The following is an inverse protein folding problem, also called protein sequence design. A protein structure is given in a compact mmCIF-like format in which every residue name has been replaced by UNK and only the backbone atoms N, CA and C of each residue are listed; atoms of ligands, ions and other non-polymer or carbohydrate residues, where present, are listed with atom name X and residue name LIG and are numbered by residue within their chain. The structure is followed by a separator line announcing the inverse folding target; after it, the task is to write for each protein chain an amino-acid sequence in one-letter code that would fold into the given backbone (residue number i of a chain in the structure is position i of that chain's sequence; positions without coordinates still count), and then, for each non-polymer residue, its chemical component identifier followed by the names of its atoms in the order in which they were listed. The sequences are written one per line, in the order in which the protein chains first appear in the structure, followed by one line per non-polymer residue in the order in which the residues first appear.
data_IF_795401185903
#
_entry.id   IF_795401185903
#
_cell.length_a   1.000
_cell.length_b   1.000
_cell.length_c   1.000
_cell.angle_alpha   90.00
_cell.angle_beta   90.00
_cell.angle_gamma   90.00
#
_symmetry.space_group_name_H-M   'P 1'
#
loop_
_entity.id
_entity.type
_entity.pdbx_description
1 polymer ?
#
# COMPACT_ATOMS: atom_id res chain seq x y z
N UNK A 1 -12.83 -17.56 4.26
CA UNK A 1 -13.05 -16.30 3.85
C UNK A 1 -13.14 -16.73 2.00
N UNK A 2 -13.47 -16.00 1.37
CA UNK A 2 -13.94 -15.72 -0.26
C UNK A 2 -12.90 -14.39 -0.82
N UNK A 3 -11.76 -14.56 -1.57
CA UNK A 3 -10.92 -13.11 -1.88
C UNK A 3 -11.80 -13.25 -3.41
N UNK A 4 -12.31 -12.02 -3.53
CA UNK A 4 -13.23 -12.03 -4.84
C UNK A 4 -12.46 -11.01 -5.96
N UNK A 5 -12.13 -11.63 -7.04
CA UNK A 5 -10.95 -10.51 -8.06
C UNK A 5 -11.80 -10.17 -9.16
N UNK A 6 -11.04 -9.23 -10.19
CA UNK A 6 -11.42 -8.83 -11.38
C UNK A 6 -10.49 -10.08 -12.41
N UNK A 7 -11.17 -10.25 -13.74
CA UNK A 7 -10.89 -11.42 -14.72
C UNK A 7 -9.69 -11.10 -15.26
N UNK A 8 -8.89 -10.38 -15.10
CA UNK A 8 -7.35 -10.01 -14.94
C UNK A 8 -6.87 -9.37 -13.81
N UNK A 9 -6.45 -10.62 -12.81
CA UNK A 9 -5.70 -10.56 -11.71
C UNK A 9 -4.48 -9.88 -12.06
N UNK A 10 -4.19 -7.93 -11.59
CA UNK A 10 -2.78 -7.58 -11.39
C UNK A 10 -2.33 -7.47 -10.05
N UNK A 11 -0.92 -6.67 -10.06
CA UNK A 11 -0.15 -6.23 -9.21
C UNK A 11 -1.32 -5.84 -7.44
N UNK A 12 -2.27 -5.77 -7.30
CA UNK A 12 -3.48 -5.62 -6.39
C UNK A 12 -4.03 -6.68 -5.68
N UNK A 13 -4.63 -7.80 -6.96
CA UNK A 13 -4.97 -8.86 -6.68
C UNK A 13 -3.41 -9.95 -5.90
N UNK A 14 -2.29 -9.70 -6.45
CA UNK A 14 -0.78 -10.24 -6.30
C UNK A 14 -0.80 -9.93 -4.41
N UNK A 15 -1.06 -8.76 -3.60
CA UNK A 15 -0.52 -8.58 -2.51
C UNK A 15 -1.18 -9.42 -1.77
N UNK A 16 -2.94 -9.66 -2.01
CA UNK A 16 -3.78 -10.30 -1.21
C UNK A 16 -3.38 -11.99 -1.53
N UNK A 17 -3.01 -12.34 -2.49
CA UNK A 17 -3.10 -13.42 -2.66
C UNK A 17 -1.70 -14.45 -1.95
N UNK A 18 -0.67 -13.40 -1.94
CA UNK A 18 0.74 -13.29 -1.12
C UNK A 18 0.20 -13.18 0.60
N UNK A 19 -0.07 -12.37 0.71
CA UNK A 19 -0.48 -12.29 2.34
C UNK A 19 -1.63 -13.86 2.30
N UNK A 20 -2.42 -13.83 2.33
CA UNK A 20 -3.55 -15.69 2.23
C UNK A 20 -2.44 -16.17 2.11
N UNK A 21 -1.39 -16.70 1.57
CA UNK A 21 0.08 -17.79 0.93
C UNK A 21 0.73 -17.65 2.48
N UNK A 22 1.48 -16.27 3.05
CA UNK A 22 2.27 -16.35 3.48
C UNK A 22 1.44 -16.70 4.95
N UNK A 23 0.50 -16.76 5.24
CA UNK A 23 -0.29 -16.53 6.63
C UNK A 23 -0.97 -18.47 6.68
N UNK A 24 -0.60 -18.88 5.42
CA UNK A 24 -1.31 -19.90 5.41
C UNK A 24 -2.67 -20.04 5.58
N UNK A 25 -3.96 -19.06 5.50
CA UNK A 25 -5.01 -18.71 5.51
C UNK A 25 -5.66 -19.26 4.47
N UNK A 26 -6.77 -19.82 5.37
CA UNK A 26 -7.66 -21.05 4.12
C UNK A 26 -8.94 -19.86 3.43
N UNK A 27 -8.81 -20.09 2.12
CA UNK A 27 -9.71 -18.95 1.09
C UNK A 27 -10.57 -20.38 0.40
N UNK A 28 -11.29 -19.00 -0.07
CA UNK A 28 -11.52 -19.69 -1.91
C UNK A 28 -11.66 -18.20 -2.71
N UNK A 29 -11.59 -18.73 -4.15
CA UNK A 29 -11.67 -17.34 -4.96
C UNK A 29 -12.98 -17.29 -5.69
N UNK A 30 -13.33 -15.96 -5.63
CA UNK A 30 -14.84 -15.76 -7.05
C UNK A 30 -14.50 -14.79 -7.46
N UNK A 31 -15.47 -14.20 -8.16
CA UNK A 31 -15.59 -13.05 -9.21
C UNK A 31 -16.02 -11.76 -8.01
N UNK A 32 -15.13 -10.75 -8.74
CA UNK A 32 -15.57 -9.42 -7.92
C UNK A 32 -16.98 -8.72 -8.16
N UNK A 33 -17.90 -8.15 -7.59
CA UNK A 33 -18.71 -7.86 -8.48
C UNK A 33 -18.58 -6.52 -9.01
N UNK A 34 -18.98 -6.24 -10.70
CA UNK A 34 -18.90 -5.35 -11.45
C UNK A 34 -18.82 -3.91 -10.99
N UNK A 35 -20.17 -3.72 -9.90
CA UNK A 35 -20.28 -2.32 -8.87
C UNK A 35 -19.17 -1.71 -8.74
N UNK A 36 -18.07 -3.20 -8.03
CA UNK A 36 -17.25 -2.79 -6.86
C UNK A 36 -15.59 -2.81 -7.66
N UNK A 37 -16.32 -2.77 -9.20
CA UNK A 37 -14.64 -3.49 -9.88
C UNK A 37 -13.37 -1.86 -9.81
N UNK A 38 -13.91 -0.90 -9.59
CA UNK A 38 -13.04 0.35 -9.41
C UNK A 38 -12.41 0.31 -7.83
N UNK A 39 -12.66 -0.71 -7.04
CA UNK A 39 -11.76 -0.57 -5.94
C UNK A 39 -11.00 -1.86 -5.56
N UNK A 40 -10.44 -2.45 -6.71
CA UNK A 40 -9.56 -3.15 -6.86
C UNK A 40 -10.11 -5.01 -6.11
N UNK A 41 -9.28 -5.36 -5.57
CA UNK A 41 -9.59 -6.84 -4.78
C UNK A 41 -10.74 -6.75 -3.62
N UNK A 42 -11.42 -7.70 -3.32
CA UNK A 42 -12.26 -7.58 -2.00
C UNK A 42 -12.09 -8.75 -1.56
N UNK A 43 -12.10 -8.87 -0.05
CA UNK A 43 -12.25 -10.27 0.94
C UNK A 43 -13.92 -10.45 1.45
N UNK A 44 -14.51 -11.44 0.82
CA UNK A 44 -15.83 -11.54 1.74
C UNK A 44 -15.65 -12.70 3.36
N UNK A 45 -15.80 -11.83 4.13
CA UNK A 45 -15.66 -12.17 5.42
C UNK A 45 -16.83 -12.76 6.20
N UNK A 46 -17.04 -14.07 6.48
CA UNK A 46 -18.48 -14.33 6.92
C UNK A 46 -18.96 -14.31 8.26
N UNK A 47 -19.82 -13.37 8.74
CA UNK A 47 -20.42 -13.01 9.80
C UNK A 47 -21.45 -14.14 10.37
N UNK A 48 -21.13 -14.49 11.75
CA UNK A 48 -22.33 -15.32 12.13
C UNK A 48 -23.43 -14.73 12.28
N UNK A 49 -24.90 -15.12 11.44
CA UNK A 49 -26.46 -14.75 11.57
C UNK A 49 -26.24 -13.47 10.40
N UNK A 50 -25.42 -13.13 10.16
CA UNK A 50 -25.52 -11.80 9.07
C UNK A 50 -25.08 -11.98 7.51
N UNK A 51 -25.33 -10.96 6.44
CA UNK A 51 -24.70 -11.04 5.56
C UNK A 51 -23.02 -10.85 5.94
N UNK A 52 -22.04 -11.23 4.33
CA UNK A 52 -20.66 -11.70 4.60
C UNK A 52 -20.80 -9.87 4.32
N UNK A 53 -19.34 -9.92 5.44
CA UNK A 53 -18.97 -8.21 4.99
C UNK A 53 -17.79 -8.52 4.22
N UNK A 54 -17.59 -7.19 3.49
CA UNK A 54 -16.87 -6.64 2.50
C UNK A 54 -15.59 -6.18 2.67
N UNK A 55 -14.32 -6.22 3.24
CA UNK A 55 -13.76 -5.47 2.85
C UNK A 55 -12.47 -5.34 1.39
N UNK A 56 -12.48 -3.77 1.47
CA UNK A 56 -12.38 -3.51 -0.48
C UNK A 56 -10.51 -3.12 -0.30
N UNK A 57 -10.36 -2.81 -1.75
CA UNK A 57 -8.66 -2.75 -1.35
C UNK A 57 -7.96 -3.57 -0.97
N UNK A 58 -6.34 -3.82 -1.96
CA UNK A 58 -5.25 -4.84 -1.56
C UNK A 58 -4.96 -4.41 -0.16
N UNK A 59 -4.62 -3.62 0.22
CA UNK A 59 -4.20 -2.64 1.38
C UNK A 59 -4.80 -3.50 2.63
N UNK A 60 -5.96 -2.82 2.89
CA UNK A 60 -7.22 -3.25 3.72
C UNK A 60 -7.21 -4.77 3.93
N UNK A 61 -7.58 -5.19 2.62
CA UNK A 61 -7.70 -7.50 2.62
C UNK A 61 -6.01 -7.58 3.37
N UNK A 62 -5.07 -7.39 3.13
CA UNK A 62 -3.45 -7.79 3.25
C UNK A 62 -3.37 -7.25 4.73
N UNK A 63 -3.99 -6.39 5.58
CA UNK A 63 -3.95 -6.16 7.09
C UNK A 63 -4.93 -6.99 7.27
N UNK A 64 -6.34 -7.36 7.21
CA UNK A 64 -6.79 -7.75 7.77
C UNK A 64 -6.85 -9.91 7.74
N UNK A 65 -6.41 -9.76 6.56
CA UNK A 65 -5.78 -11.17 6.41
C UNK A 65 -4.20 -11.70 7.79
N UNK A 66 -3.50 -10.35 7.74
CA UNK A 66 -2.15 -10.57 8.77
C UNK A 66 -3.00 -10.74 10.25
N UNK A 67 -3.77 -9.51 10.85
CA UNK A 67 -4.50 -9.30 11.75
C UNK A 67 -5.10 -10.87 12.22
N UNK A 68 -5.95 -11.40 11.25
CA UNK A 68 -6.90 -12.26 11.58
C UNK A 68 -5.85 -13.86 11.45
N UNK A 69 -5.00 -14.10 11.17
CA UNK A 69 -3.43 -14.80 11.39
C UNK A 69 -2.93 -14.78 12.56
N UNK A 70 -2.36 -13.67 13.12
CA UNK A 70 -1.68 -12.93 14.27
C UNK A 70 -0.23 -13.09 13.72
N UNK A 71 0.22 -13.17 12.21
CA UNK A 71 1.24 -12.80 11.58
C UNK A 71 1.38 -12.07 10.76
N UNK A 72 3.05 -11.62 10.19
CA UNK A 72 3.71 -10.61 9.07
C UNK A 72 3.31 -9.24 9.91
N UNK A 73 3.44 -9.10 11.46
CA UNK A 73 3.13 -7.18 12.13
C UNK A 73 4.42 -7.35 12.91
N UNK A 74 5.33 -7.81 12.18
CA UNK A 74 7.33 -7.19 13.31
C UNK A 74 6.49 -5.14 13.35
N UNK A 75 6.15 -4.90 14.51
CA UNK A 75 6.97 -3.64 14.72
C UNK A 75 5.42 -2.74 13.85
N UNK A 76 4.52 -2.58 13.98
CA UNK A 76 3.16 -2.15 13.38
C UNK A 76 3.34 -0.85 13.24
N UNK A 77 3.66 0.51 13.37
CA UNK A 77 4.03 1.40 13.32
C UNK A 77 5.05 1.72 11.93
N UNK A 78 6.53 1.06 12.20
CA UNK A 78 7.18 0.66 10.27
C UNK A 78 6.37 0.45 9.51
N UNK A 79 6.07 -0.51 9.60
CA UNK A 79 5.09 -1.60 8.49
C UNK A 79 4.30 -0.62 7.85
N UNK A 80 3.38 0.15 8.69
CA UNK A 80 2.33 1.27 8.40
C UNK A 80 3.01 1.91 7.75
N UNK A 81 3.87 2.71 8.13
CA UNK A 81 5.00 3.75 7.33
C UNK A 81 5.31 3.13 5.84
N UNK A 82 5.69 2.13 5.93
CA UNK A 82 5.79 1.52 4.27
C UNK A 82 4.32 1.08 3.67
N UNK A 83 3.52 1.08 4.20
CA UNK A 83 2.07 0.83 3.51
C UNK A 83 1.14 2.13 3.11
N UNK A 84 1.73 3.04 3.75
CA UNK A 84 1.26 4.67 3.64
C UNK A 84 1.94 5.11 2.78
N UNK A 85 3.64 5.07 2.45
CA UNK A 85 4.32 5.21 1.86
C UNK A 85 3.61 4.93 0.39
N UNK A 86 3.77 3.38 0.09
CA UNK A 86 3.26 2.65 -0.67
C UNK A 86 1.80 3.14 -1.54
N UNK A 87 0.88 3.46 -0.59
CA UNK A 87 -0.71 3.91 -1.36
C UNK A 87 -0.43 5.44 -1.59
N UNK A 88 0.25 6.05 -1.42
CA UNK A 88 0.41 7.60 -1.49
C UNK A 88 1.17 7.97 -2.61
N UNK A 89 2.38 7.27 -2.81
CA UNK A 89 3.76 7.80 -3.17
C UNK A 89 3.87 6.94 -4.46
N UNK A 90 3.79 5.85 -4.23
CA UNK A 90 4.61 4.54 -4.98
C UNK A 90 3.51 3.93 -5.96
N UNK A 91 2.10 3.27 -5.36
CA UNK A 91 1.28 3.27 -6.26
C UNK A 91 0.60 4.09 -7.15
N UNK A 92 0.70 5.54 -6.79
CA UNK A 92 0.11 6.73 -7.79
C UNK A 92 1.09 7.14 -8.89
N UNK A 93 2.44 6.56 -8.54
CA UNK A 93 3.63 6.56 -9.46
C UNK A 93 3.05 6.33 -10.58
N UNK A 94 3.26 4.78 -9.79
CA UNK A 94 3.16 3.45 -10.84
C UNK A 94 1.95 3.42 -12.04
N UNK A 95 0.87 3.64 -11.38
CA UNK A 95 -0.62 4.15 -11.88
C UNK A 95 -0.39 5.16 -13.32
N UNK A 96 0.79 6.18 -12.82
CA UNK A 96 0.77 7.15 -13.48
C UNK A 96 1.89 7.28 -14.57
N UNK A 97 2.98 6.53 -14.62
CA UNK A 97 4.42 5.93 -15.62
C UNK A 97 3.65 4.92 -16.11
N UNK A 98 2.26 4.02 -16.19
CA UNK A 98 1.73 2.94 -17.08
C UNK A 98 1.00 3.85 -18.21
N UNK A 99 0.37 5.43 -17.80
CA UNK A 99 -0.60 6.17 -19.07
C UNK A 99 0.52 6.66 -20.10
N UNK A 100 -0.24 6.76 -21.39
CA UNK A 100 0.50 6.85 -22.29
C UNK A 100 1.02 8.19 -22.01
N UNK A 101 1.82 8.91 -22.74
CA UNK A 101 2.30 10.61 -22.44
C UNK A 101 0.68 11.34 -22.93
N UNK A 102 1.00 12.58 -22.64
CA UNK A 102 0.27 13.41 -23.33
C UNK A 102 0.67 13.88 -24.87
N UNK A 103 0.09 13.78 -25.56
CA UNK A 103 0.45 14.10 -27.49
C UNK A 103 0.36 15.77 -27.05
N UNK A 104 1.96 16.04 -27.53
CA UNK A 104 2.17 17.60 -27.28
C UNK A 104 3.10 18.05 -26.33
N UNK A 105 2.88 17.45 -25.01
CA UNK A 105 4.38 18.09 -23.91
C UNK A 105 5.84 17.42 -24.20
N UNK A 106 6.51 18.47 -24.94
CA UNK A 106 7.80 18.15 -25.38
C UNK A 106 8.38 18.91 -24.60
N UNK A 107 8.01 18.66 -22.85
CA UNK A 107 8.83 19.65 -21.62
C UNK A 107 9.81 18.24 -21.10
N UNK A 108 10.97 19.03 -20.59
CA UNK A 108 12.15 18.01 -20.29
C UNK A 108 11.71 17.54 -18.92
N UNK A 109 10.68 16.57 -19.05
CA UNK A 109 10.16 15.64 -17.47
C UNK A 109 11.32 14.82 -17.47
N UNK A 110 11.64 14.47 -16.20
CA UNK A 110 12.60 14.09 -15.66
C UNK A 110 12.20 12.20 -16.19
N UNK A 111 13.46 11.47 -16.91
CA UNK A 111 12.62 10.10 -17.00
C UNK A 111 12.11 9.26 -15.85
N UNK A 112 11.53 8.05 -16.31
CA UNK A 112 11.12 7.28 -15.35
C UNK A 112 12.24 6.48 -14.32
N UNK A 113 13.30 6.54 -14.88
CA UNK A 113 14.53 6.21 -13.88
C UNK A 113 14.83 7.16 -12.90
N UNK A 114 15.03 8.43 -13.64
CA UNK A 114 15.42 9.31 -12.51
C UNK A 114 14.24 9.60 -11.08
N UNK A 115 13.14 9.94 -11.92
CA UNK A 115 11.69 9.88 -10.69
C UNK A 115 11.71 8.84 -9.67
N UNK A 116 12.04 7.24 -10.04
CA UNK A 116 11.62 6.31 -9.46
C UNK A 116 13.15 6.12 -8.47
N UNK A 117 14.53 6.76 -9.05
CA UNK A 117 16.00 7.14 -8.04
C UNK A 117 15.42 8.12 -6.93
N UNK A 118 14.94 9.27 -7.44
CA UNK A 118 14.46 10.26 -6.38
C UNK A 118 13.63 9.82 -5.11
N UNK A 119 12.36 9.08 -5.92
CA UNK A 119 11.19 8.30 -4.62
C UNK A 119 12.13 7.41 -4.28
N UNK A 120 13.08 6.70 -4.52
CA UNK A 120 13.40 5.37 -3.38
C UNK A 120 14.93 6.08 -2.44
N UNK A 121 15.64 6.93 -3.34
CA UNK A 121 16.65 7.78 -2.21
C UNK A 121 15.87 8.55 -1.06
N UNK A 122 14.70 8.88 -1.40
CA UNK A 122 14.09 9.70 -0.25
C UNK A 122 13.47 8.77 0.60
N UNK A 123 13.01 7.46 0.14
CA UNK A 123 12.59 7.00 1.04
C UNK A 123 13.84 5.92 2.07
N UNK A 124 14.95 5.62 1.20
CA UNK A 124 16.43 5.50 1.93
C UNK A 124 16.77 6.08 2.83
N UNK A 125 16.86 7.62 2.64
CA UNK A 125 17.54 8.55 3.53
C UNK A 125 16.50 8.33 4.68
N UNK A 126 15.25 8.50 4.84
CA UNK A 126 14.53 8.10 6.01
C UNK A 126 14.57 6.98 7.20
N UNK A 127 15.38 5.76 6.34
CA UNK A 127 15.69 4.58 6.70
C UNK A 127 16.52 5.25 8.11
N UNK A 128 16.54 3.90 9.34
CA UNK A 128 17.59 3.97 10.35
C UNK A 128 18.86 3.53 9.52
N UNK A 129 19.88 4.46 9.96
CA UNK A 129 21.44 3.91 9.04
C UNK A 129 22.12 2.62 9.81
N UNK A 130 21.78 2.11 10.95
CA UNK A 130 21.62 0.92 11.16
C UNK A 130 21.04 -0.77 10.96
N UNK A 131 20.18 -0.66 10.03
CA UNK A 131 19.98 -1.52 8.94
C UNK A 131 21.13 -2.05 8.19
N UNK A 132 21.45 -2.92 8.19
CA UNK A 132 22.40 -3.40 7.26
C UNK A 132 22.19 -3.69 5.61
N UNK A 133 22.67 -4.74 5.22
CA UNK A 133 21.81 -5.30 3.43
C UNK A 133 20.44 -5.13 4.20
N UNK A 134 19.68 -5.17 2.52
CA UNK A 134 18.12 -4.80 2.82
C UNK A 134 17.88 -6.50 2.68
N UNK A 135 17.63 -6.95 3.07
CA UNK A 135 16.98 -9.05 3.36
C UNK A 135 15.63 -8.63 2.92
N UNK A 136 15.00 -7.80 3.68
CA UNK A 136 13.80 -7.16 4.14
C UNK A 136 13.56 -5.43 4.22
N UNK A 137 12.12 -5.01 3.96
CA UNK A 137 12.15 -3.75 4.13
C UNK A 137 12.23 -3.15 5.27
N UNK A 138 12.43 -4.02 6.52
CA UNK A 138 12.13 -3.39 7.46
C UNK A 138 12.10 -4.75 8.66
N UNK A 139 13.37 -4.40 9.89
CA UNK A 139 13.54 -5.70 10.48
C UNK A 139 14.45 -6.81 10.03
N UNK A 140 14.50 -8.13 10.82
CA UNK A 140 15.15 -9.28 10.42
C UNK A 140 14.08 -10.13 9.90
N UNK A 141 12.41 -10.48 9.83
CA UNK A 141 11.64 -10.56 9.23
C UNK A 141 10.61 -10.13 8.28
N UNK A 142 10.08 -11.40 7.12
CA UNK A 142 9.25 -10.96 6.68
C UNK A 142 8.03 -10.19 6.93
N UNK A 143 7.62 -8.92 6.73
CA UNK A 143 6.36 -8.49 7.14
C UNK A 143 5.18 -8.00 5.84
N UNK A 144 4.26 -7.31 6.09
CA UNK A 144 3.48 -6.73 5.62
C UNK A 144 3.81 -6.00 4.38
N UNK A 145 5.42 -5.16 4.73
CA UNK A 145 5.76 -3.91 3.95
C UNK A 145 6.24 -4.70 3.27
N UNK A 146 6.79 -6.51 3.20
CA UNK A 146 7.68 -6.69 2.30
C UNK A 146 6.48 -7.24 1.07
N UNK A 147 5.04 -7.79 1.91
CA UNK A 147 4.15 -8.07 0.85
C UNK A 147 3.70 -6.66 -0.33
N UNK A 148 3.24 -5.62 0.21
CA UNK A 148 2.59 -4.96 -0.31
C UNK A 148 3.66 -3.52 -0.82
N UNK A 149 4.17 -3.30 -0.30
CA UNK A 149 5.44 -2.37 -0.90
C UNK A 149 6.40 -3.14 -1.67
N UNK A 150 6.85 -4.28 -1.72
CA UNK A 150 7.69 -5.53 -2.99
C UNK A 150 6.94 -5.66 -4.00
N UNK A 151 5.71 -6.15 -4.01
CA UNK A 151 4.78 -6.10 -5.09
C UNK A 151 4.81 -4.72 -6.25
N UNK A 152 4.54 -3.55 -5.36
CA UNK A 152 4.78 -2.53 -6.08
C UNK A 152 6.07 -2.20 -6.73
N UNK A 153 6.91 -1.96 -5.69
CA UNK A 153 8.34 -2.14 -6.03
C UNK A 153 9.01 -2.57 -7.16
N UNK A 154 8.18 -4.16 -7.44
CA UNK A 154 8.70 -5.02 -8.64
C UNK A 154 7.63 -4.55 -9.57
N UNK A 155 6.74 -3.99 -9.24
CA UNK A 155 5.95 -3.02 -10.36
C UNK A 155 6.37 -1.79 -11.29
N UNK A 156 7.13 -1.27 -10.28
CA UNK A 156 7.82 -0.01 -10.50
C UNK A 156 9.33 0.23 -11.46
N UNK A 157 9.98 -0.97 -10.86
CA UNK A 157 11.19 -1.78 -11.56
C UNK A 157 11.06 -2.22 -12.66
N UNK A 158 9.91 -2.91 -13.14
CA UNK A 158 9.15 -3.61 -14.56
C UNK A 158 9.58 -2.18 -15.64
N UNK A 159 9.05 -0.85 -15.23
CA UNK A 159 8.55 0.33 -16.10
C UNK A 159 9.67 1.08 -16.24
N UNK A 160 11.04 0.78 -15.73
CA UNK A 160 12.18 1.57 -15.60
C UNK A 160 12.90 0.45 -16.11
N UNK A 161 14.08 0.60 -17.29
CA UNK A 161 14.66 0.07 -18.42
C UNK A 161 16.14 -0.33 -17.08
N UNK A 162 16.63 -1.36 -17.27
CA UNK A 162 17.89 -1.60 -16.89
C UNK A 162 18.98 -0.87 -17.08
N UNK A 163 20.10 -0.51 -16.39
CA UNK A 163 21.34 0.23 -17.51
C UNK A 163 22.35 -0.36 -16.69
N UNK A 164 23.64 -0.09 -17.01
CA UNK A 164 24.70 -0.33 -16.40
C UNK A 164 25.18 0.53 -15.91
N UNK A 165 24.83 2.09 -16.25
CA UNK A 165 24.94 3.20 -15.46
C UNK A 165 23.46 3.45 -14.52
N UNK A 166 22.81 2.91 -14.17
CA UNK A 166 21.26 3.34 -13.30
C UNK A 166 22.31 2.81 -11.81
N UNK A 167 21.65 4.45 -11.22
CA UNK A 167 21.68 4.41 -9.72
C UNK A 167 21.55 3.31 -8.69
N UNK A 168 22.81 3.39 -7.79
CA UNK A 168 22.50 2.42 -6.89
C UNK A 168 22.06 2.05 -5.88
N UNK A 169 20.66 2.57 -5.87
CA UNK A 169 19.73 2.63 -4.85
C UNK A 169 18.43 1.47 -6.09
N UNK A 170 18.47 1.52 -7.37
CA UNK A 170 17.86 0.98 -8.05
C UNK A 170 18.48 -0.62 -8.07
N UNK A 171 19.73 -0.57 -7.74
CA UNK A 171 19.84 -1.66 -8.14
C UNK A 171 19.69 -2.58 -6.75
N UNK A 172 19.96 -1.71 -5.67
CA UNK A 172 20.02 -2.41 -4.27
C UNK A 172 18.05 -2.75 -4.55
N UNK A 173 17.16 -2.04 -4.79
CA UNK A 173 15.87 -2.78 -5.18
C UNK A 173 15.82 -3.54 -5.83
N UNK A 174 16.57 -3.55 -6.88
CA UNK A 174 16.28 -4.82 -7.85
C UNK A 174 16.70 -6.20 -7.07
N UNK A 175 17.77 -5.85 -6.65
CA UNK A 175 18.40 -7.12 -5.57
C UNK A 175 17.60 -7.83 -4.68
N UNK A 176 17.00 -7.18 -4.34
CA UNK A 176 15.96 -7.07 -2.95
C UNK A 176 14.48 -7.66 -3.47
N UNK A 177 13.83 -7.01 -4.72
CA UNK A 177 12.83 -7.67 -5.07
C UNK A 177 13.10 -8.90 -5.74
N UNK A 178 14.30 -9.30 -6.33
CA UNK A 178 14.64 -10.81 -7.04
C UNK A 178 14.75 -11.42 -6.30
N UNK A 179 15.20 -11.36 -4.77
CA UNK A 179 15.41 -11.72 -3.68
C UNK A 179 14.08 -12.47 -3.16
N UNK A 180 13.23 -11.16 -2.99
CA UNK A 180 11.94 -11.55 -2.35
C UNK A 180 11.01 -12.74 -2.95
N UNK A 181 11.22 -12.54 -4.35
CA UNK A 181 10.21 -12.90 -5.26
C UNK A 181 10.77 -14.50 -5.88
N UNK A 182 12.03 -14.55 -5.35
CA UNK A 182 12.63 -16.36 -5.43
C UNK A 182 12.09 -16.75 -4.03
N UNK A 183 11.60 -16.60 -2.91
CA UNK A 183 11.17 -17.39 -1.95
C UNK A 183 10.01 -18.27 -2.51
N UNK A 184 10.40 -19.42 -1.60
CA UNK A 184 9.06 -20.59 -1.66
C UNK A 184 7.56 -19.91 -1.63
N UNK A 185 7.88 -19.10 -0.42
CA UNK A 185 6.21 -18.49 -0.11
C UNK A 185 5.51 -17.39 -1.63
N UNK A 186 6.43 -16.67 -1.60
CA UNK A 186 6.28 -15.71 -3.01
C UNK A 186 5.61 -16.91 -4.21
N UNK A 187 6.64 -17.37 -4.13
CA UNK A 187 6.58 -18.30 -5.90
C UNK A 187 4.97 -19.30 -5.65
N UNK A 188 4.96 -19.17 -4.23
CA UNK A 188 3.30 -19.93 -4.01
C UNK A 188 2.04 -18.97 -4.08
N UNK A 189 2.37 -17.99 -3.38
CA UNK A 189 1.21 -16.79 -3.70
C UNK A 189 1.26 -16.67 -5.22
N UNK A 190 2.21 -16.53 -6.19
CA UNK A 190 2.23 -16.34 -7.34
C UNK A 190 1.56 -17.33 -7.87
N UNK A 191 1.92 -18.49 -7.84
CA UNK A 191 0.83 -19.37 -9.01
C UNK A 191 -0.53 -19.77 -8.04
N UNK A 192 -0.52 -19.80 -6.88
CA UNK A 192 -1.80 -19.22 -6.50
C UNK A 192 -2.90 -18.43 -7.22
N UNK A 193 -2.41 -17.33 -7.20
CA UNK A 193 -3.02 -15.88 -8.15
C UNK A 193 -3.31 -16.53 -9.50
N UNK A 194 -2.02 -17.12 -9.96
CA UNK A 194 -2.29 -17.57 -11.28
C UNK A 194 -3.25 -18.54 -11.99
N UNK A 195 -3.74 -19.64 -10.69
CA UNK A 195 -4.61 -20.34 -10.78
C UNK A 195 -6.54 -19.59 -10.39
N UNK A 196 -6.03 -19.05 -9.49
CA UNK A 196 -7.10 -18.33 -9.39
C UNK A 196 -8.27 -17.17 -10.23
N UNK A 197 -7.26 -16.69 -10.84
CA UNK A 197 -7.53 -15.94 -12.15
C UNK A 197 -7.89 -16.87 -13.47
N UNK A 198 -7.81 -18.24 -13.24
CA UNK A 198 -8.37 -19.13 -14.03
C UNK A 198 -9.69 -19.50 -13.90
N UNK A 199 -9.91 -19.68 -12.06
CA UNK A 199 -11.19 -19.95 -11.88
C UNK A 199 -12.17 -18.84 -11.65
N UNK A 200 -11.93 -17.85 -11.58
CA UNK A 200 -12.56 -16.74 -11.79
C UNK A 200 -13.47 -16.06 -12.90
N UNK A 201 -12.97 -16.58 -14.02
CA UNK A 201 -13.33 -16.45 -15.60
C UNK A 201 -14.47 -17.83 -15.87
N UNK A 202 -14.59 -18.65 -14.72
CA UNK A 202 -15.60 -19.53 -15.19
C UNK A 202 -17.03 -19.69 -14.00
N UNK A 203 -16.65 -18.89 -13.20
CA UNK A 203 -17.93 -18.62 -12.45
C UNK A 203 -18.70 -17.88 -12.57
N UNK A 204 -20.16 -18.27 -12.53
CA UNK A 204 -21.55 -17.05 -12.53
C UNK A 204 -21.13 -16.37 -11.10
N UNK A 205 -21.52 -15.09 -11.29
CA UNK A 205 -21.13 -14.04 -10.23
C UNK A 205 -21.71 -14.64 -9.28
N UNK A 206 -21.30 -14.78 -8.16
CA UNK A 206 -22.17 -14.84 -6.74
C UNK A 206 -22.56 -13.91 -6.61
N UNK A 207 -23.65 -13.06 -6.95
CA UNK A 207 -25.08 -11.74 -6.17
C UNK A 207 -24.54 -12.24 -4.42
N UNK A 208 -23.59 -11.59 -4.08
CA UNK A 208 -23.98 -11.09 -2.21
C UNK A 208 -25.37 -10.38 -2.63
N UNK A 209 -26.27 -10.90 -1.94
CA UNK A 209 -27.46 -9.94 -2.22
C UNK A 209 -27.01 -8.83 -0.17
N UNK A 210 -26.51 -7.90 -0.49
CA UNK A 210 -25.98 -6.81 0.10
C UNK A 210 -27.12 -5.85 0.16
N UNK A 211 -27.51 -5.50 0.90
CA UNK A 211 -28.67 -4.84 1.17
C UNK A 211 -28.39 -3.20 0.46
N UNK A 212 -28.86 -2.16 -0.15
CA UNK A 212 -28.52 -1.43 -1.07
C UNK A 212 -27.64 -0.20 0.01
N UNK A 213 -26.44 0.06 0.07
CA UNK A 213 -26.07 1.00 0.68
C UNK A 213 -26.02 2.16 -0.89
N UNK A 214 -26.53 3.20 -0.61
CA UNK A 214 -26.93 4.30 -1.87
C UNK A 214 -25.24 5.11 -1.69
N UNK A 215 -25.22 4.94 -3.10
CA UNK A 215 -23.86 5.19 -4.07
C UNK A 215 -23.98 6.93 -4.69
N UNK A 216 -24.37 7.41 -3.17
CA UNK A 216 -24.06 8.94 -3.15
C UNK A 216 -23.04 9.37 -2.63
N UNK A 217 -21.68 9.42 -3.75
CA UNK A 217 -20.58 9.92 -3.08
C UNK A 217 -19.19 9.28 -2.70
N UNK A 218 -18.96 8.72 -3.79
CA UNK A 218 -17.60 7.96 -3.96
C UNK A 218 -16.91 9.18 -4.44
N UNK A 219 -16.71 10.13 -3.26
CA UNK A 219 -15.28 11.04 -4.35
C UNK A 219 -13.76 9.93 -4.58
N UNK A 220 -13.72 10.15 -5.75
CA UNK A 220 -12.76 9.39 -6.39
C UNK A 220 -11.34 10.78 -5.58
N UNK A 221 -10.51 10.33 -5.13
CA UNK A 221 -9.32 11.08 -4.65
C UNK A 221 -8.64 11.69 -6.18
N UNK A 222 -8.61 13.04 -5.92
CA UNK A 222 -8.21 13.66 -7.60
C UNK A 222 -6.76 14.41 -6.91
N UNK A 223 -6.33 13.51 -6.26
CA UNK A 223 -5.09 13.35 -5.04
C UNK A 223 -3.73 13.80 -6.60
N UNK A 224 -3.11 14.96 -6.11
CA UNK A 224 -1.69 15.05 -7.53
C UNK A 224 -0.83 14.69 -6.06
N UNK A 225 0.20 14.20 -6.54
CA UNK A 225 1.45 14.34 -6.19
C UNK A 225 2.27 15.72 -5.96
N UNK A 226 1.80 16.28 -4.96
CA UNK A 226 2.86 17.76 -4.50
C UNK A 226 4.38 17.58 -4.26
N UNK A 227 5.21 19.00 -4.48
CA UNK A 227 6.20 18.60 -4.23
C UNK A 227 6.33 17.75 -3.06
N UNK A 228 6.37 18.53 -1.95
CA UNK A 228 6.76 17.65 -0.71
C UNK A 228 6.38 16.16 -0.45
N UNK A 229 4.96 15.80 -1.18
CA UNK A 229 4.92 14.41 -0.84
C UNK A 229 5.80 13.38 -2.12
N UNK A 230 6.24 13.99 -3.10
CA UNK A 230 7.19 13.46 -4.27
C UNK A 230 8.46 13.41 -3.23
N UNK A 231 8.88 14.01 -1.77
CA UNK A 231 10.07 13.92 -1.61
C UNK A 231 9.84 13.13 -0.10
N UNK A 232 9.00 11.96 -0.20
CA UNK A 232 8.60 11.03 0.61
C UNK A 232 8.25 11.14 1.72
N UNK A 233 8.33 12.55 2.14
CA UNK A 233 7.77 13.00 3.77
C UNK A 233 5.74 12.73 3.80
N UNK A 234 5.53 11.32 4.43
CA UNK A 234 4.34 10.89 4.40
C UNK A 234 3.98 11.73 5.49
N UNK A 235 4.63 11.90 7.02
CA UNK A 235 4.50 12.27 7.76
C UNK A 235 4.03 13.59 8.41
N UNK A 236 4.31 14.89 7.19
CA UNK A 236 3.69 16.26 7.52
C UNK A 236 2.35 16.10 7.17
N UNK A 237 1.54 15.24 6.84
CA UNK A 237 0.45 15.14 6.59
C UNK A 237 0.04 14.72 7.49
N UNK A 238 -0.24 13.31 8.38
CA UNK A 238 -0.94 13.43 9.49
C UNK A 238 -0.62 14.11 10.81
N UNK A 239 0.39 14.52 11.00
CA UNK A 239 0.93 15.75 11.88
C UNK A 239 -0.39 16.87 11.72
N UNK A 240 -0.03 17.30 10.39
CA UNK A 240 -1.00 18.39 9.94
C UNK A 240 -2.88 18.15 9.98
N UNK A 241 -2.86 16.82 10.21
CA UNK A 241 -4.26 16.88 9.74
C UNK A 241 -4.66 16.58 11.74
N UNK A 242 -3.62 15.95 12.19
CA UNK A 242 -3.85 15.80 13.97
C UNK A 242 -3.75 17.50 14.53
N UNK A 243 -2.95 18.29 14.22
CA UNK A 243 -2.90 19.46 15.31
C UNK A 243 -4.26 20.30 14.48
N UNK A 244 -4.85 19.90 13.16
CA UNK A 244 -5.92 20.57 12.80
C UNK A 244 -7.51 20.07 13.53
N UNK A 245 -6.87 18.68 13.77
CA UNK A 245 -8.25 18.21 14.77
C UNK A 245 -8.34 18.77 15.97
N UNK A 246 -6.83 18.84 16.42
CA UNK A 246 -6.59 19.49 18.15
C UNK A 246 -7.12 20.88 18.06
N UNK A 247 -6.94 21.61 16.95
CA UNK A 247 -7.62 22.76 16.95
C UNK A 247 -8.64 22.97 16.79
N UNK A 248 -9.51 22.34 15.80
CA UNK A 248 -10.99 22.60 16.03
C UNK A 248 -11.45 21.84 17.38
N UNK A 249 -10.97 21.00 17.93
CA UNK A 249 -11.50 20.62 19.47
C UNK A 249 -11.86 21.94 20.20
N UNK A 250 -10.32 22.33 20.53
CA UNK A 250 -9.92 23.45 21.52
C UNK A 250 -10.98 24.58 20.79
N UNK A 251 -10.97 25.01 19.87
CA UNK A 251 -11.76 26.37 19.39
C UNK A 251 -13.85 25.69 19.44
N UNK A 252 -13.49 24.87 19.40
CA UNK A 252 -15.10 24.71 19.68
C UNK A 252 -15.48 24.33 21.43
N UNK A 253 -14.10 23.86 22.38
CA UNK A 253 -14.18 23.71 24.02
C UNK A 253 -14.48 25.61 24.65
N UNK A 254 -13.63 26.30 23.58
CA UNK A 254 -13.04 27.58 24.12
C UNK A 254 -13.62 28.93 23.13
N UNK A 255 -14.56 29.18 22.83
CA UNK A 255 -15.26 30.18 21.91
C UNK A 255 -14.54 31.44 22.59
N UNK A 256 -13.47 32.31 21.93
CA UNK A 256 -13.13 33.38 21.90
C UNK A 256 -12.28 33.90 23.02
N UNK A 257 -11.57 32.89 22.98
CA UNK A 257 -10.00 32.75 23.78
C UNK A 257 -9.13 32.41 22.16
N UNK A 258 -8.09 33.29 21.96
CA UNK A 258 -6.74 33.41 20.99
C UNK A 258 -5.65 32.47 22.05
N UNK A 259 -5.72 31.15 21.50
CA UNK A 259 -5.06 30.20 21.76
C UNK A 259 -3.71 30.12 20.80
N UNK A 260 -2.62 30.16 21.17
CA UNK A 260 -1.76 29.30 20.22
C UNK A 260 -2.03 28.82 19.05
N UNK A 261 -1.51 28.20 18.35
CA UNK A 261 -1.43 26.79 17.48
C UNK A 261 -0.45 25.73 17.70
N UNK A 262 -0.93 24.36 18.09
CA UNK A 262 -1.46 23.33 19.07
C UNK A 262 0.16 22.88 18.28
N UNK A 263 1.18 23.27 18.68
CA UNK A 263 2.50 22.35 17.87
C UNK A 263 2.85 20.96 18.64
N UNK A 264 2.66 19.73 17.37
CA UNK A 264 2.65 18.04 17.91
C UNK A 264 4.18 18.11 17.55
N UNK A 265 4.99 18.18 18.67
CA UNK A 265 6.08 18.08 18.45
C UNK A 265 6.45 16.47 18.45
N UNK A 266 7.16 15.26 17.92
CA UNK A 266 7.57 14.42 18.22
C UNK A 266 8.65 14.23 19.74
N UNK A 267 7.94 13.88 20.09
CA UNK A 267 9.48 13.65 21.67
C UNK A 267 10.26 12.55 20.95
N UNK A 268 10.97 12.89 20.66
CA UNK A 268 12.11 11.50 19.82
C UNK A 268 13.01 11.88 21.51
N UNK A 269 12.45 11.44 22.47
CA UNK A 269 12.96 12.36 24.14
C UNK A 269 14.11 10.71 24.28
N UNK A 270 15.38 10.63 23.61
CA UNK A 270 16.24 10.65 24.30
C UNK A 270 16.87 11.05 26.25
N UNK A 271 15.16 11.90 26.36
CA UNK A 271 15.77 12.36 27.51
C UNK A 271 14.39 12.41 27.72
N UNK A 272 13.85 11.15 28.71
CA UNK A 272 12.81 10.98 29.68
C UNK A 272 13.20 11.49 31.37
N UNK A 273 13.55 13.12 31.09
CA UNK A 273 13.40 13.59 32.63
C UNK A 273 12.61 14.81 32.51
N UNK A 274 11.60 15.04 32.69
CA UNK A 274 10.51 15.42 33.17
C UNK A 274 9.22 14.61 33.67
N UNK A 275 9.45 14.95 35.00
CA UNK A 275 9.36 15.47 35.80
C UNK A 275 8.22 14.98 36.93
#
# INVERSE_FOLDING_TARGET
MQLLIGKKPGDEELKCFLALALTSSTFSVGAADKKYASCGPQIAVPVKGAADELIFSANAVCRYVAAAAGALQSDDLAVDEWLEWEANVLAPWVRQAKKPAPKGEAAAKPSLAEQLTSILEAKEEARPKNVGELEFLFGSEITLADVVAGVTLRAALKLVKEDAGEAAVLKTFRAYVTQLFAREDFVKGTAAMKAGGKASKGGAGVASGAPMASTASVVRSTFKLDDKLAQGLTYHNILSVVELLFDAAIKAAYPGLDIPAVEVTRTNAKNAKFG
#
